data_IF_739890716991
#
_entry.id   IF_739890716991
#
_cell.length_a   1.000
_cell.length_b   1.000
_cell.length_c   1.000
_cell.angle_alpha   90.00
_cell.angle_beta   90.00
_cell.angle_gamma   90.00
#
_symmetry.space_group_name_H-M   'P 1'
#
loop_
_entity.id
_entity.type
_entity.pdbx_description
1 polymer ?
#
# COMPACT_ATOMS: atom_id res chain seq x y z
N UNK A 1 6.03 5.10 54.19
CA UNK A 1 6.94 6.08 54.44
C UNK A 1 7.35 6.12 52.99
N UNK A 2 7.51 6.79 51.92
CA UNK A 2 7.46 7.01 50.63
C UNK A 2 9.00 7.85 50.25
N UNK A 3 9.44 6.93 49.76
CA UNK A 3 11.03 7.59 48.94
C UNK A 3 10.92 7.65 47.66
N UNK A 4 11.00 8.61 46.60
CA UNK A 4 10.85 8.65 45.31
C UNK A 4 12.17 8.99 45.19
N UNK A 5 12.75 8.05 44.24
CA UNK A 5 14.17 7.52 43.44
C UNK A 5 13.51 8.40 42.08
N UNK A 6 14.62 9.94 42.56
CA UNK A 6 14.49 11.00 41.37
C UNK A 6 15.60 10.53 40.46
N UNK A 7 15.07 10.20 39.33
CA UNK A 7 16.53 9.92 38.19
C UNK A 7 16.52 11.51 37.16
N UNK A 8 18.00 11.77 37.09
CA UNK A 8 18.13 13.03 36.64
C UNK A 8 18.11 12.78 35.04
N UNK A 9 16.64 13.38 34.11
CA UNK A 9 16.95 13.38 32.98
C UNK A 9 17.57 14.22 32.34
N UNK A 10 18.67 13.79 31.59
CA UNK A 10 19.83 14.29 31.12
C UNK A 10 19.17 14.89 30.13
N UNK A 11 18.55 16.01 29.68
CA UNK A 11 17.92 16.30 28.33
C UNK A 11 19.13 16.83 27.59
N UNK A 12 20.13 15.80 26.70
CA UNK A 12 20.46 16.10 25.96
C UNK A 12 19.86 16.66 24.79
N UNK A 13 19.54 17.98 24.44
CA UNK A 13 19.11 18.86 23.29
C UNK A 13 20.07 18.92 22.34
N UNK A 14 20.29 17.75 21.65
CA UNK A 14 20.65 17.95 20.48
C UNK A 14 20.22 18.38 19.20
N UNK A 15 20.70 19.50 18.80
CA UNK A 15 20.08 20.50 17.70
C UNK A 15 20.68 19.80 16.47
N UNK A 16 20.03 18.95 16.08
CA UNK A 16 19.28 18.59 14.68
C UNK A 16 19.46 19.28 13.63
N UNK A 17 20.17 19.62 12.99
CA UNK A 17 19.86 20.67 11.75
C UNK A 17 18.75 20.60 11.12
N UNK A 18 18.07 21.59 10.96
CA UNK A 18 16.45 21.12 9.89
C UNK A 18 16.57 21.31 8.55
N UNK A 19 16.31 20.97 7.98
CA UNK A 19 16.39 20.84 6.38
C UNK A 19 15.80 22.44 6.36
N UNK A 20 16.64 23.32 6.18
CA UNK A 20 15.85 24.88 5.27
C UNK A 20 15.36 24.94 3.91
N UNK A 21 14.06 24.47 4.02
CA UNK A 21 13.19 24.46 3.34
C UNK A 21 13.07 25.73 2.48
N UNK A 22 14.10 25.79 1.18
CA UNK A 22 13.75 26.93 0.46
C UNK A 22 12.60 27.11 -0.50
N UNK A 23 11.70 27.47 -0.22
CA UNK A 23 10.55 27.87 -0.91
C UNK A 23 10.65 29.18 -1.75
N UNK A 24 11.31 28.87 -3.26
CA UNK A 24 11.89 29.62 -3.94
C UNK A 24 10.23 30.04 -5.17
N UNK A 25 9.46 31.07 -4.58
CA UNK A 25 7.93 31.41 -5.13
C UNK A 25 9.35 32.45 -6.16
N UNK A 26 9.62 32.50 -7.45
CA UNK A 26 9.47 33.52 -8.30
C UNK A 26 9.62 33.19 -9.81
N UNK A 27 8.08 33.21 -9.99
CA UNK A 27 7.49 33.68 -11.50
C UNK A 27 8.74 34.81 -12.18
N UNK A 28 9.38 34.36 -13.17
CA UNK A 28 9.95 35.38 -14.21
C UNK A 28 11.37 35.42 -14.53
N UNK A 29 11.78 34.72 -15.14
CA UNK A 29 12.74 34.83 -16.33
C UNK A 29 13.22 33.82 -16.87
N UNK A 30 12.40 32.41 -17.17
CA UNK A 30 13.00 31.31 -17.63
C UNK A 30 13.42 32.03 -18.91
N UNK A 31 14.63 32.37 -19.83
CA UNK A 31 14.99 32.11 -20.71
C UNK A 31 16.64 32.18 -21.12
N UNK A 32 17.73 32.51 -20.36
CA UNK A 32 18.94 32.62 -20.70
C UNK A 32 20.14 32.99 -19.56
N UNK A 33 20.00 31.63 -18.25
CA UNK A 33 21.00 31.86 -17.63
C UNK A 33 20.50 30.42 -16.49
N UNK A 34 20.43 29.48 -17.57
CA UNK A 34 20.44 28.01 -16.54
C UNK A 34 21.90 26.97 -17.68
N UNK A 35 22.82 27.86 -17.75
CA UNK A 35 24.07 27.14 -17.58
C UNK A 35 24.92 27.88 -16.53
N UNK A 36 25.55 27.20 -15.58
CA UNK A 36 26.10 27.83 -13.92
C UNK A 36 25.13 27.76 -13.24
N UNK A 37 24.80 26.87 -12.59
CA UNK A 37 24.55 26.84 -11.02
C UNK A 37 23.06 26.34 -10.66
N UNK A 38 22.94 24.56 -10.64
CA UNK A 38 22.73 24.25 -10.21
C UNK A 38 23.18 22.91 -9.92
N UNK A 39 23.23 22.44 -8.58
CA UNK A 39 23.48 21.25 -7.57
C UNK A 39 23.70 19.75 -8.37
N UNK A 40 25.08 19.28 -8.34
CA UNK A 40 25.46 18.12 -9.15
C UNK A 40 24.22 16.88 -8.91
N UNK A 41 23.33 16.73 -8.12
CA UNK A 41 22.68 15.98 -7.81
C UNK A 41 21.19 15.96 -9.15
N UNK A 42 21.12 17.12 -8.91
CA UNK A 42 20.07 17.19 -10.56
C UNK A 42 20.51 16.94 -11.69
N UNK A 43 22.09 17.28 -12.37
CA UNK A 43 22.40 16.03 -13.40
C UNK A 43 22.50 14.56 -12.76
N UNK A 44 22.93 14.23 -11.98
CA UNK A 44 22.65 12.76 -11.60
C UNK A 44 21.41 12.15 -12.06
N UNK A 45 20.57 12.82 -11.39
CA UNK A 45 18.88 12.03 -11.16
C UNK A 45 18.78 12.00 -12.92
N UNK A 46 18.75 12.97 -13.80
CA UNK A 46 18.57 13.52 -15.22
C UNK A 46 19.47 12.58 -16.00
N UNK A 47 20.88 12.25 -15.72
CA UNK A 47 21.76 11.01 -16.22
C UNK A 47 20.92 9.66 -15.85
N UNK A 48 20.57 9.27 -14.61
CA UNK A 48 20.01 8.18 -14.46
C UNK A 48 18.74 8.23 -14.90
N UNK A 49 18.12 8.65 -15.39
CA UNK A 49 16.45 9.04 -16.11
C UNK A 49 17.10 8.84 -17.60
N UNK A 50 17.69 9.30 -17.87
CA UNK A 50 18.47 9.02 -19.06
C UNK A 50 18.54 7.14 -19.23
N UNK A 51 19.79 7.19 -18.57
CA UNK A 51 20.07 5.78 -18.68
C UNK A 51 19.07 4.87 -18.57
N UNK A 52 18.05 4.80 -17.47
CA UNK A 52 17.00 4.02 -17.19
C UNK A 52 15.58 4.00 -18.59
N UNK A 53 15.59 5.34 -19.24
CA UNK A 53 15.21 5.62 -20.62
C UNK A 53 15.72 4.47 -21.62
N UNK A 54 17.53 4.93 -21.32
CA UNK A 54 17.87 3.87 -22.95
C UNK A 54 18.08 2.59 -22.55
N UNK A 55 17.41 2.11 -21.19
CA UNK A 55 17.31 0.82 -21.22
C UNK A 55 16.13 -0.12 -21.79
N UNK A 56 14.99 0.92 -21.15
CA UNK A 56 14.22 0.30 -22.17
C UNK A 56 13.89 0.80 -23.27
N UNK A 57 14.13 1.54 -24.05
CA UNK A 57 14.47 1.97 -25.50
C UNK A 57 15.14 1.10 -25.91
N UNK A 58 16.29 0.19 -25.42
CA UNK A 58 16.71 -1.12 -25.81
C UNK A 58 16.09 -2.45 -25.67
N UNK A 59 15.50 -2.15 -24.64
CA UNK A 59 14.25 -3.69 -24.59
C UNK A 59 13.22 -3.47 -25.50
N UNK A 60 12.39 -2.23 -26.04
CA UNK A 60 11.46 -2.26 -26.91
C UNK A 60 12.08 -1.67 -27.98
N UNK A 61 11.99 -2.48 -29.33
CA UNK A 61 12.44 -1.47 -30.48
C UNK A 61 11.85 -0.21 -31.08
N UNK A 62 12.72 0.11 -32.04
CA UNK A 62 12.74 1.71 -32.83
C UNK A 62 11.18 1.93 -33.06
N UNK A 63 10.36 1.48 -32.61
CA UNK A 63 8.62 1.84 -33.37
C UNK A 63 8.74 2.99 -31.76
N UNK A 64 9.04 2.47 -30.65
CA UNK A 64 8.86 3.20 -29.34
C UNK A 64 9.76 4.46 -28.99
N UNK A 65 10.82 4.30 -29.77
CA UNK A 65 11.80 5.70 -29.46
C UNK A 65 11.06 7.00 -30.54
N UNK A 66 10.64 6.68 -31.33
CA UNK A 66 9.76 7.06 -32.40
C UNK A 66 8.79 7.80 -31.64
N UNK A 67 8.07 6.98 -30.53
CA UNK A 67 6.94 7.60 -30.20
C UNK A 67 7.11 8.53 -28.72
N UNK A 68 8.23 8.29 -28.26
CA UNK A 68 9.20 8.98 -27.38
C UNK A 68 9.25 9.86 -27.54
N UNK A 69 10.36 10.25 -28.76
CA UNK A 69 10.79 11.73 -29.26
C UNK A 69 9.92 12.76 -29.95
N UNK A 70 8.27 11.88 -30.54
CA UNK A 70 7.75 12.54 -31.27
C UNK A 70 6.47 13.18 -30.11
N UNK A 71 6.56 12.05 -29.12
CA UNK A 71 5.56 12.71 -27.55
C UNK A 71 6.34 14.09 -27.25
N UNK A 72 7.61 14.15 -26.78
CA UNK A 72 8.87 15.11 -26.79
C UNK A 72 8.51 16.37 -27.42
N UNK A 73 8.62 16.02 -28.72
CA UNK A 73 8.41 17.30 -29.54
C UNK A 73 6.85 17.93 -30.03
N UNK A 74 6.14 17.36 -29.56
CA UNK A 74 4.96 17.54 -29.95
C UNK A 74 4.29 17.86 -28.54
N UNK A 75 5.11 17.87 -27.45
CA UNK A 75 4.18 18.33 -25.88
C UNK A 75 4.34 19.77 -26.15
N UNK A 76 5.33 20.67 -26.82
CA UNK A 76 5.46 21.66 -26.79
C UNK A 76 4.40 22.42 -27.82
N UNK A 77 3.97 21.78 -29.00
CA UNK A 77 3.11 22.11 -29.76
C UNK A 77 1.64 21.96 -29.25
N UNK A 78 1.32 20.86 -29.08
CA UNK A 78 -0.07 20.96 -28.12
C UNK A 78 -0.68 21.40 -27.40
N UNK A 79 -0.42 23.33 -28.22
CA UNK A 79 -1.22 24.26 -26.76
C UNK A 79 -2.61 24.35 -26.63
N UNK A 80 -3.35 23.59 -25.80
CA UNK A 80 -5.07 23.53 -25.94
C UNK A 80 -5.08 22.20 -24.50
N UNK A 81 -6.57 22.61 -24.18
CA UNK A 81 -7.24 21.11 -22.95
C UNK A 81 -6.26 20.25 -22.57
N UNK A 82 -5.51 19.53 -23.79
CA UNK A 82 -4.76 18.20 -23.47
C UNK A 82 -3.61 18.92 -23.04
N UNK A 83 -2.72 19.52 -23.47
CA UNK A 83 -1.84 20.47 -22.72
C UNK A 83 -1.82 20.82 -21.22
N UNK A 84 -3.22 21.28 -21.29
CA UNK A 84 -3.39 21.45 -19.55
C UNK A 84 -3.32 19.80 -18.70
N UNK A 85 -3.90 19.38 -19.60
CA UNK A 85 -3.90 17.61 -18.53
C UNK A 85 -2.63 17.17 -18.46
N UNK A 86 -1.55 17.29 -19.33
CA UNK A 86 -0.66 16.68 -19.41
C UNK A 86 0.36 17.50 -18.51
N UNK A 87 0.38 18.95 -18.28
CA UNK A 87 1.19 19.70 -17.60
C UNK A 87 0.32 19.32 -16.35
N UNK A 88 -0.64 19.19 -15.72
CA UNK A 88 -1.38 18.55 -14.24
C UNK A 88 -0.62 17.40 -14.09
N UNK A 89 -0.64 15.99 -14.82
CA UNK A 89 0.19 15.06 -14.62
C UNK A 89 1.37 14.91 -14.21
N UNK A 90 1.92 16.00 -15.06
CA UNK A 90 3.76 16.13 -15.03
C UNK A 90 3.58 16.70 -13.81
N UNK A 91 3.28 17.52 -13.14
CA UNK A 91 2.88 18.28 -12.09
C UNK A 91 3.09 16.76 -10.82
N UNK A 92 2.08 16.16 -10.88
CA UNK A 92 1.25 15.27 -9.71
C UNK A 92 1.78 13.88 -9.72
N UNK A 93 2.65 13.66 -10.49
CA UNK A 93 3.22 12.17 -11.33
C UNK A 93 4.45 12.47 -9.84
N UNK A 94 5.51 13.58 -9.69
CA UNK A 94 6.51 13.43 -8.54
C UNK A 94 5.49 13.29 -6.99
N UNK A 95 4.61 13.91 -6.73
CA UNK A 95 3.90 13.59 -5.52
C UNK A 95 3.19 12.72 -5.49
N UNK A 96 2.87 11.49 -6.41
CA UNK A 96 1.83 10.20 -6.25
C UNK A 96 2.83 9.60 -6.11
N UNK A 97 4.08 9.39 -6.66
CA UNK A 97 4.67 8.53 -6.74
C UNK A 97 5.67 8.30 -5.90
N UNK A 98 6.04 10.10 -4.82
CA UNK A 98 6.21 9.25 -3.26
C UNK A 98 5.51 9.12 -2.49
N UNK A 99 4.42 9.38 -2.48
CA UNK A 99 3.33 9.04 -1.50
C UNK A 99 2.89 7.60 -1.92
N UNK A 100 2.93 7.09 -3.02
CA UNK A 100 2.58 6.04 -3.26
C UNK A 100 4.04 4.76 -2.53
N UNK A 101 5.18 5.43 -3.02
CA UNK A 101 6.14 4.40 -2.11
C UNK A 101 6.20 4.36 -0.04
N UNK A 102 5.96 5.38 0.00
CA UNK A 102 5.23 5.77 1.50
C UNK A 102 4.38 5.32 1.64
N UNK A 103 2.98 4.88 1.11
CA UNK A 103 1.95 4.13 1.41
C UNK A 103 2.39 2.56 1.25
N UNK A 104 2.56 2.13 0.30
CA UNK A 104 3.30 0.42 0.27
C UNK A 104 4.34 -0.03 1.12
N UNK A 105 5.38 1.04 1.70
CA UNK A 105 6.55 0.88 2.73
C UNK A 105 5.07 0.76 4.02
N UNK A 106 4.73 1.62 4.65
CA UNK A 106 3.52 1.59 5.78
C UNK A 106 2.70 0.54 5.55
N UNK A 107 2.15 -0.20 4.42
CA UNK A 107 1.25 -1.43 4.08
C UNK A 107 2.01 -2.46 4.72
N UNK A 108 3.27 -2.62 4.41
CA UNK A 108 3.97 -3.89 4.43
C UNK A 108 4.21 -4.19 5.77
N UNK A 109 4.31 -2.74 6.49
CA UNK A 109 5.00 -2.85 8.27
C UNK A 109 3.72 -3.30 9.01
N UNK A 110 2.32 -2.61 8.34
CA UNK A 110 1.32 -3.35 9.15
C UNK A 110 0.87 -4.66 8.59
N UNK A 111 0.64 -4.81 7.56
CA UNK A 111 0.70 -6.64 6.46
C UNK A 111 1.45 -7.61 7.94
N UNK A 112 3.50 -6.96 8.08
CA UNK A 112 3.78 -8.00 8.65
C UNK A 112 3.53 -8.11 10.73
N UNK A 113 2.91 -6.56 10.78
CA UNK A 113 2.56 -6.76 12.16
C UNK A 113 1.02 -7.46 12.66
N UNK A 114 0.16 -7.27 11.84
CA UNK A 114 -0.83 -8.07 12.04
C UNK A 114 -0.54 -9.54 11.61
N UNK A 115 0.30 -10.23 11.73
CA UNK A 115 0.82 -11.44 10.91
C UNK A 115 -0.18 -11.83 9.77
N UNK A 116 -0.61 -10.90 8.68
CA UNK A 116 -1.03 -10.96 7.53
C UNK A 116 -0.62 -11.92 6.67
N UNK A 117 0.37 -12.58 6.92
CA UNK A 117 1.65 -13.29 5.78
C UNK A 117 1.24 -14.62 6.21
N UNK A 118 0.82 -15.58 5.15
CA UNK A 118 0.05 -16.77 5.35
C UNK A 118 0.84 -17.85 6.27
N UNK A 119 0.66 -18.65 7.19
CA UNK A 119 1.25 -19.29 7.75
C UNK A 119 2.26 -20.56 7.32
N UNK A 120 3.19 -20.60 8.21
CA UNK A 120 3.97 -21.97 7.51
C UNK A 120 3.42 -22.86 7.74
N UNK A 121 3.48 -24.19 6.59
CA UNK A 121 3.44 -25.06 6.18
C UNK A 121 2.73 -26.00 7.51
N UNK A 122 4.14 -26.14 8.40
CA UNK A 122 4.22 -26.56 10.01
C UNK A 122 3.40 -26.48 10.76
N UNK A 123 2.65 -25.19 10.97
CA UNK A 123 1.90 -24.49 11.79
C UNK A 123 0.23 -24.51 10.76
N UNK A 124 -0.18 -25.18 9.61
CA UNK A 124 -1.11 -25.26 8.95
C UNK A 124 -1.36 -26.58 9.34
N UNK A 125 -0.23 -27.45 9.52
CA UNK A 125 -0.10 -28.88 9.74
C UNK A 125 -0.70 -29.40 11.20
N UNK A 126 -0.40 -28.28 12.12
CA UNK A 126 -0.77 -28.12 13.81
C UNK A 126 -2.25 -28.07 13.96
N UNK A 127 -2.55 -27.01 13.10
CA UNK A 127 -4.15 -26.49 13.43
C UNK A 127 -4.94 -27.52 12.68
N UNK A 128 -4.72 -28.50 11.45
CA UNK A 128 -5.73 -28.91 11.00
C UNK A 128 -5.19 -30.62 11.80
N UNK A 129 -4.57 -30.94 12.27
CA UNK A 129 -4.62 -31.95 13.18
C UNK A 129 -5.64 -32.13 14.55
N UNK A 130 -5.19 -30.70 15.19
CA UNK A 130 -5.83 -30.63 16.21
C UNK A 130 -7.20 -29.83 15.67
N UNK A 131 -7.80 -29.59 15.30
CA UNK A 131 -8.81 -29.48 14.33
C UNK A 131 -9.82 -31.46 13.85
N UNK A 132 -9.31 -32.05 13.11
CA UNK A 132 -9.20 -33.48 12.97
C UNK A 132 -9.66 -33.96 14.58
N UNK A 133 -8.31 -34.10 15.35
CA UNK A 133 -9.18 -34.51 16.72
C UNK A 133 -10.39 -34.18 17.17
N UNK A 134 -10.42 -32.92 17.26
CA UNK A 134 -11.16 -32.43 17.70
C UNK A 134 -12.66 -32.90 17.40
N UNK A 135 -12.64 -33.08 15.96
CA UNK A 135 -14.06 -33.65 15.23
C UNK A 135 -14.22 -34.76 15.45
N UNK A 136 -12.93 -35.92 15.40
CA UNK A 136 -13.00 -37.17 15.85
C UNK A 136 -13.41 -37.43 17.48
N UNK A 137 -13.43 -36.89 18.65
CA UNK A 137 -13.28 -36.91 19.98
C UNK A 137 -14.87 -36.22 20.03
N UNK A 138 -15.73 -35.97 18.87
CA UNK A 138 -16.43 -34.93 19.31
C UNK A 138 -16.86 -34.15 19.73
N UNK A 139 -15.43 -33.49 20.88
CA UNK A 139 -15.54 -32.31 21.43
C UNK A 139 -16.14 -30.84 20.86
N UNK A 140 -16.73 -31.04 19.35
CA UNK A 140 -17.80 -30.16 18.98
C UNK A 140 -18.84 -30.18 18.65
N UNK A 141 -18.93 -31.57 19.23
CA UNK A 141 -21.15 -31.68 18.96
C UNK A 141 -20.97 -32.30 20.89
N UNK A 142 -20.91 -31.46 21.68
CA UNK A 142 -20.76 -31.40 22.64
C UNK A 142 -22.28 -31.84 23.21
N UNK A 143 -22.76 -32.73 24.00
CA UNK A 143 -23.86 -33.06 24.99
C UNK A 143 -24.59 -31.80 25.01
N UNK A 144 -26.34 -31.48 24.56
CA UNK A 144 -26.65 -30.09 24.66
C UNK A 144 -26.61 -29.49 26.09
N UNK A 145 -26.17 -30.21 27.14
CA UNK A 145 -26.19 -29.86 28.62
C UNK A 145 -25.17 -29.85 28.84
N UNK A 146 -24.10 -29.70 27.83
CA UNK A 146 -22.72 -28.86 28.41
C UNK A 146 -22.39 -28.08 27.69
N UNK A 147 -23.29 -28.07 26.07
CA UNK A 147 -23.31 -26.52 25.17
C UNK A 147 -24.00 -25.65 26.04
N UNK A 148 -25.22 -25.85 26.70
CA UNK A 148 -25.92 -24.40 27.52
C UNK A 148 -25.39 -24.39 28.93
N UNK A 149 -24.48 -25.35 29.31
CA UNK A 149 -23.47 -24.67 30.67
C UNK A 149 -22.16 -23.80 29.89
N UNK A 150 -21.80 -24.33 29.12
CA UNK A 150 -20.92 -23.39 28.33
C UNK A 150 -21.49 -22.20 27.99
N UNK A 151 -22.60 -22.10 26.93
CA UNK A 151 -23.30 -20.77 26.87
C UNK A 151 -23.56 -19.85 27.79
N UNK A 152 -24.13 -20.20 28.95
CA UNK A 152 -24.28 -19.69 29.83
C UNK A 152 -22.89 -18.80 30.78
N UNK A 153 -21.97 -19.64 30.95
CA UNK A 153 -20.63 -19.28 31.35
C UNK A 153 -19.54 -18.06 30.26
N UNK A 154 -20.12 -17.97 29.34
CA UNK A 154 -19.61 -17.42 28.41
C UNK A 154 -19.88 -15.82 28.58
N UNK A 155 -18.42 -15.35 28.64
CA UNK A 155 -18.71 -13.24 28.84
C UNK A 155 -19.72 -12.75 27.35
N UNK A 156 -19.97 -11.86 27.94
CA UNK A 156 -20.52 -10.82 27.01
C UNK A 156 -18.81 -10.37 25.50
N UNK A 157 -17.84 -10.45 26.30
CA UNK A 157 -16.65 -9.89 25.51
C UNK A 157 -16.41 -11.01 24.85
N UNK A 158 -16.52 -12.34 25.40
CA UNK A 158 -16.04 -13.32 24.70
C UNK A 158 -16.97 -13.76 23.21
N UNK A 159 -18.27 -13.53 23.70
CA UNK A 159 -19.13 -13.60 22.25
C UNK A 159 -19.14 -12.48 21.31
N UNK A 160 -19.12 -11.03 21.55
CA UNK A 160 -18.43 -10.22 20.81
C UNK A 160 -17.31 -10.82 20.12
N UNK A 161 -15.99 -10.89 20.56
CA UNK A 161 -15.18 -11.05 19.92
C UNK A 161 -15.02 -12.19 18.99
N UNK A 162 -15.49 -12.98 19.40
CA UNK A 162 -15.92 -14.74 18.75
C UNK A 162 -16.95 -14.13 17.00
N UNK A 163 -18.24 -12.65 17.53
CA UNK A 163 -18.36 -12.17 16.68
C UNK A 163 -18.11 -11.28 15.70
N UNK A 164 -16.67 -10.95 16.39
CA UNK A 164 -15.88 -10.23 15.16
C UNK A 164 -15.22 -10.80 14.36
N UNK A 165 -14.88 -11.89 15.19
CA UNK A 165 -13.91 -12.65 14.17
C UNK A 165 -14.38 -14.02 13.44
N UNK A 166 -15.81 -14.56 13.26
CA UNK A 166 -16.67 -14.62 12.31
C UNK A 166 -16.83 -13.60 11.10
N UNK A 167 -17.30 -12.71 11.63
CA UNK A 167 -17.50 -11.48 10.58
C UNK A 167 -16.52 -10.77 10.07
N UNK A 168 -14.96 -11.32 10.37
CA UNK A 168 -13.65 -10.65 9.94
C UNK A 168 -13.32 -12.20 8.57
N UNK A 169 -13.59 -13.55 8.98
CA UNK A 169 -13.46 -14.63 8.43
C UNK A 169 -14.59 -14.75 7.16
N UNK A 170 -15.83 -14.19 7.28
CA UNK A 170 -16.73 -13.82 6.05
C UNK A 170 -15.86 -12.61 5.07
N UNK A 171 -15.83 -11.66 5.76
CA UNK A 171 -15.10 -10.09 5.19
C UNK A 171 -13.67 -11.17 4.24
N UNK A 172 -12.76 -11.91 4.26
CA UNK A 172 -11.83 -12.85 3.64
C UNK A 172 -12.36 -13.86 3.04
N UNK A 173 -13.12 -14.49 3.19
CA UNK A 173 -13.82 -15.71 1.98
C UNK A 173 -14.59 -14.66 1.70
N UNK A 174 -15.26 -13.10 1.01
CA UNK A 174 -15.81 -12.58 -0.26
C UNK A 174 -14.70 -11.71 -0.79
N UNK A 175 -13.76 -11.46 0.19
CA UNK A 175 -12.30 -11.37 -0.97
C UNK A 175 -11.68 -12.03 -1.64
N UNK A 176 -12.08 -13.29 -0.90
CA UNK A 176 -11.18 -14.63 -1.58
C UNK A 176 -12.49 -14.73 -2.73
N UNK A 177 -13.50 -14.60 -2.73
CA UNK A 177 -14.45 -14.74 -4.09
C UNK A 177 -14.11 -14.03 -5.44
N UNK A 178 -13.33 -12.75 -4.73
CA UNK A 178 -13.21 -11.58 -5.64
C UNK A 178 -12.30 -11.72 -6.74
N UNK A 179 -11.33 -11.92 -5.78
CA UNK A 179 -9.85 -12.63 -6.26
C UNK A 179 -9.74 -13.73 -7.33
N UNK A 180 -10.72 -14.57 -6.71
CA UNK A 180 -11.13 -16.07 -7.43
C UNK A 180 -11.37 -15.75 -9.11
N UNK A 181 -12.76 -14.81 -8.49
CA UNK A 181 -13.69 -14.61 -10.31
C UNK A 181 -12.61 -13.12 -10.41
N UNK A 182 -12.26 -12.51 -10.22
CA UNK A 182 -11.04 -11.40 -10.82
C UNK A 182 -12.54 -10.27 -11.32
N UNK A 183 -13.28 -10.29 -10.29
CA UNK A 183 -14.52 -9.29 -10.50
C UNK A 183 -14.79 -8.33 -8.90
N UNK A 184 -15.08 -7.44 -8.93
CA UNK A 184 -15.13 -6.38 -7.86
C UNK A 184 -16.89 -6.24 -7.17
N UNK A 185 -17.26 -6.30 -8.74
CA UNK A 185 -18.63 -6.11 -8.97
C UNK A 185 -19.93 -7.38 -9.74
N UNK A 186 -20.19 -8.08 -9.06
CA UNK A 186 -21.49 -9.18 -9.74
C UNK A 186 -20.73 -9.92 -10.45
N UNK A 187 -22.13 -11.21 -11.06
CA UNK A 187 -21.62 -11.68 -12.23
C UNK A 187 -21.44 -11.63 -13.15
N UNK A 188 -20.13 -12.12 -14.63
CA UNK A 188 -20.56 -11.71 -15.70
C UNK A 188 -21.34 -12.64 -16.30
N UNK A 189 -22.48 -12.26 -16.90
CA UNK A 189 -23.80 -12.92 -17.69
C UNK A 189 -25.27 -12.47 -17.30
N UNK A 190 -25.61 -11.64 -15.97
CA UNK A 190 -26.84 -11.54 -16.15
C UNK A 190 -27.52 -10.54 -16.69
N UNK A 191 -28.03 -11.14 -18.34
CA UNK A 191 -28.87 -10.26 -18.61
C UNK A 191 -29.96 -9.71 -18.11
N UNK A 192 -29.99 -8.50 -17.55
CA UNK A 192 -30.87 -8.03 -17.40
C UNK A 192 -32.66 -8.54 -18.32
N UNK A 193 -33.13 -9.09 -17.76
CA UNK A 193 -34.66 -9.66 -18.62
C UNK A 193 -35.18 -8.33 -18.95
N UNK A 194 -35.31 -7.91 -19.93
CA UNK A 194 -35.95 -6.68 -20.81
C UNK A 194 -37.63 -7.37 -20.69
N UNK A 195 -37.77 -7.32 -19.68
CA UNK A 195 -39.54 -7.22 -19.81
C UNK A 195 -40.06 -6.01 -20.78
#
# INVERSE_FOLDING_TARGET
>A
MATPLARPLLRATARLPAPRFQTSSSTASAGKVAKEALPEKARDYQARAHEGLSRVSRAAGPAIAGAVRSAASTLGRIGGRTGRLIAFAERQTPFVVYYSKVGLEMSKIIVHGQKMAPPSWTTFQTYYQNLWRALQSGSLIQSPQTMMQQMRALSTTQLVAGGVVAAECLGFFTVGEILGRFKLIGYRGEAVHHH
#
